data_IF_380870288007
#
_entry.id   IF_380870288007
#
_cell.length_a   1.000
_cell.length_b   1.000
_cell.length_c   1.000
_cell.angle_alpha   90.00
_cell.angle_beta   90.00
_cell.angle_gamma   90.00
#
_symmetry.space_group_name_H-M   'P 1'
#
loop_
_entity.id
_entity.type
_entity.pdbx_description
1 polymer ?
#
# COMPACT_ATOMS: atom_id res chain seq x y z
N UNK A 1 12.00 12.47 -1.35
CA UNK A 1 11.43 13.32 -0.19
C UNK A 1 9.88 13.20 -0.33
N UNK A 2 9.12 12.02 0.78
CA UNK A 2 8.05 11.82 0.87
C UNK A 2 7.35 13.67 1.40
N UNK A 3 6.65 13.84 0.46
CA UNK A 3 5.14 14.93 1.26
C UNK A 3 3.80 14.54 1.99
N UNK A 4 3.72 14.90 3.09
CA UNK A 4 2.12 13.91 3.16
C UNK A 4 1.15 14.98 3.61
N UNK A 5 -0.05 14.94 3.28
CA UNK A 5 -1.17 15.54 4.11
C UNK A 5 -1.35 16.14 5.41
N UNK A 6 -1.07 16.28 6.42
CA UNK A 6 -1.21 15.96 7.73
C UNK A 6 -2.63 16.51 8.24
N UNK A 7 -3.33 15.47 8.58
CA UNK A 7 -5.16 15.50 8.60
C UNK A 7 -4.87 16.76 9.96
N UNK A 8 -4.15 16.50 11.11
CA UNK A 8 -4.09 17.53 12.37
C UNK A 8 -4.55 19.02 11.61
N UNK A 9 -2.82 19.40 11.41
CA UNK A 9 -2.55 20.45 10.61
C UNK A 9 -3.38 21.00 9.29
N UNK A 10 -3.89 20.36 8.76
CA UNK A 10 -4.67 21.10 7.31
C UNK A 10 -4.06 20.79 6.45
N UNK A 11 -2.65 20.52 6.22
CA UNK A 11 -1.60 21.00 5.08
C UNK A 11 -0.97 20.04 5.04
N UNK A 12 -0.07 19.98 4.08
CA UNK A 12 1.57 19.48 3.61
C UNK A 12 2.32 19.33 4.61
N UNK A 13 3.15 18.18 4.61
CA UNK A 13 4.29 18.37 5.36
C UNK A 13 5.29 17.50 5.31
N UNK A 14 6.72 17.68 5.26
CA UNK A 14 7.63 17.03 5.09
C UNK A 14 7.87 15.86 5.82
N UNK A 15 7.42 14.90 6.12
CA UNK A 15 8.40 13.40 6.68
C UNK A 15 9.75 13.48 7.23
N UNK A 16 10.65 14.04 6.46
CA UNK A 16 11.94 13.45 6.58
C UNK A 16 12.48 15.32 7.12
N UNK A 17 13.00 15.27 7.89
CA UNK A 17 13.72 16.49 8.22
C UNK A 17 15.41 15.66 7.86
N UNK A 18 16.39 16.90 7.58
CA UNK A 18 17.61 16.52 6.70
C UNK A 18 18.32 15.78 8.27
N UNK A 19 18.98 14.86 7.95
CA UNK A 19 20.11 13.84 8.68
C UNK A 19 19.04 12.90 9.68
N UNK A 20 17.54 12.48 9.50
CA UNK A 20 16.65 12.02 9.95
C UNK A 20 16.33 10.41 8.89
N UNK A 21 17.24 9.50 9.29
CA UNK A 21 17.17 7.94 9.05
C UNK A 21 16.19 7.26 9.53
N UNK A 22 15.67 7.27 10.79
CA UNK A 22 14.75 6.58 11.44
C UNK A 22 13.38 7.19 11.18
N UNK A 23 12.40 6.20 11.46
CA UNK A 23 11.01 6.68 11.40
C UNK A 23 9.98 5.94 12.27
N UNK A 24 9.45 6.21 13.40
CA UNK A 24 7.93 5.24 14.08
C UNK A 24 7.16 5.82 13.22
N UNK A 25 6.32 4.16 12.91
CA UNK A 25 5.12 3.92 12.10
C UNK A 25 4.34 3.60 12.95
N UNK A 26 2.76 4.21 13.22
CA UNK A 26 1.73 3.78 13.97
C UNK A 26 0.41 3.75 13.08
N UNK A 27 -0.15 2.45 12.55
CA UNK A 27 -1.34 2.32 12.67
C UNK A 27 -2.14 2.06 13.39
N UNK A 28 -3.26 2.96 13.25
CA UNK A 28 -4.78 3.38 14.34
C UNK A 28 -5.84 2.34 13.70
N UNK A 29 -6.05 1.22 14.40
CA UNK A 29 -7.13 0.42 13.35
C UNK A 29 -8.33 0.49 14.59
N UNK A 30 -9.77 1.01 14.06
CA UNK A 30 -11.07 1.18 15.04
C UNK A 30 -11.15 -0.12 15.37
N UNK A 31 -11.34 -0.89 13.82
CA UNK A 31 -12.37 -2.12 14.21
C UNK A 31 -13.63 -2.23 15.04
N UNK A 32 -14.47 -1.39 14.11
CA UNK A 32 -15.78 -0.82 14.47
C UNK A 32 -16.61 -2.28 14.45
N UNK A 33 -17.15 -2.59 15.96
CA UNK A 33 -18.09 -3.57 15.86
C UNK A 33 -16.94 -5.33 16.34
N UNK A 34 -15.90 -4.59 17.09
CA UNK A 34 -14.67 -5.82 17.69
C UNK A 34 -14.31 -6.29 16.32
N UNK A 35 -14.43 -5.97 14.75
CA UNK A 35 -13.71 -7.04 13.86
C UNK A 35 -13.23 -6.42 12.79
N UNK A 36 -12.46 -6.91 11.95
CA UNK A 36 -11.25 -6.27 11.26
C UNK A 36 -12.56 -6.45 9.78
N UNK A 37 -12.24 -4.64 9.33
CA UNK A 37 -13.25 -4.32 8.11
C UNK A 37 -12.07 -3.64 6.69
N UNK A 38 -12.99 -3.47 5.91
CA UNK A 38 -12.40 -3.03 4.70
C UNK A 38 -11.42 -1.56 4.91
N UNK A 39 -12.27 -0.75 5.74
CA UNK A 39 -11.18 0.26 7.18
C UNK A 39 -9.76 0.25 6.51
N UNK A 40 -9.79 -1.24 7.69
CA UNK A 40 -8.64 -1.66 8.37
C UNK A 40 -7.84 -2.11 7.31
N UNK A 41 -7.89 -3.32 6.48
CA UNK A 41 -7.40 -3.68 5.21
C UNK A 41 -6.89 -1.98 4.37
N UNK A 42 -7.27 -1.23 4.75
CA UNK A 42 -6.65 -0.06 3.43
C UNK A 42 -6.03 0.60 4.42
N UNK A 43 -6.12 1.14 5.61
CA UNK A 43 -5.27 1.64 6.51
C UNK A 43 -3.75 0.78 6.14
N UNK A 44 -3.70 -0.77 6.40
CA UNK A 44 -2.64 -0.96 6.86
C UNK A 44 -1.85 -1.35 5.59
N UNK A 45 -2.81 -1.64 4.07
CA UNK A 45 -2.15 -1.45 2.71
C UNK A 45 -1.53 -0.17 2.60
N UNK A 46 -1.75 1.12 3.26
CA UNK A 46 -1.42 2.56 2.74
C UNK A 46 -0.44 2.89 3.79
N UNK A 47 -0.21 2.00 4.73
CA UNK A 47 0.77 2.25 5.85
C UNK A 47 1.81 1.43 5.17
N UNK A 48 1.66 0.52 4.66
CA UNK A 48 3.08 -0.73 3.70
C UNK A 48 3.15 0.18 2.54
N UNK A 49 2.80 1.28 1.76
CA UNK A 49 3.18 1.74 0.92
C UNK A 49 4.00 2.70 1.32
N UNK A 50 3.48 3.26 2.86
CA UNK A 50 4.36 4.55 3.06
C UNK A 50 6.00 3.78 3.35
N UNK A 51 5.55 3.00 4.39
CA UNK A 51 6.85 2.10 4.42
C UNK A 51 7.42 1.76 4.01
N UNK A 52 7.25 1.10 2.74
CA UNK A 52 7.87 0.99 1.19
C UNK A 52 8.64 2.33 0.82
N UNK A 53 8.28 3.00 0.68
CA UNK A 53 8.41 4.44 0.03
C UNK A 53 9.29 4.78 0.78
N UNK A 54 9.49 5.25 2.46
CA UNK A 54 10.30 5.61 3.27
C UNK A 54 11.84 4.52 3.19
N UNK A 55 11.71 3.25 3.62
CA UNK A 55 12.63 2.67 3.03
C UNK A 55 13.55 3.02 1.67
N UNK A 56 12.97 2.77 0.17
CA UNK A 56 13.37 3.26 -0.48
C UNK A 56 13.85 4.42 -0.67
N UNK A 57 13.64 5.08 0.03
CA UNK A 57 14.63 6.44 0.41
C UNK A 57 15.61 5.81 1.24
N UNK A 58 15.98 5.03 1.54
CA UNK A 58 17.10 4.56 2.69
C UNK A 58 16.64 5.39 4.43
N UNK A 59 15.59 5.26 4.48
CA UNK A 59 15.03 5.36 5.63
C UNK A 59 14.28 3.97 6.66
N UNK A 60 15.26 4.02 7.72
CA UNK A 60 14.44 2.57 8.48
C UNK A 60 13.36 3.23 9.16
N UNK A 61 11.81 2.13 8.86
CA UNK A 61 10.64 2.52 9.41
C UNK A 61 10.58 1.31 10.98
N UNK A 62 10.12 2.01 11.84
CA UNK A 62 9.38 1.00 13.33
C UNK A 62 8.84 1.04 13.09
N UNK A 63 7.51 0.13 12.28
CA UNK A 63 5.74 -0.28 12.00
C UNK A 63 5.25 -0.80 13.58
N UNK A 64 4.33 -0.18 13.76
CA UNK A 64 3.40 -1.06 14.49
C UNK A 64 2.42 -0.76 14.62
N UNK A 65 1.24 -1.64 15.06
CA UNK A 65 -0.43 -2.00 14.94
C UNK A 65 -1.06 -1.65 16.45
N UNK A 66 -1.95 -0.37 16.40
CA UNK A 66 -2.61 -0.24 17.51
C UNK A 66 -3.88 -0.63 17.24
N UNK A 67 -4.34 -1.97 18.53
CA UNK A 67 -5.90 -2.20 17.80
C UNK A 67 -6.41 -1.78 19.26
N UNK A 68 -7.69 -1.90 19.46
CA UNK A 68 -8.56 -1.91 20.28
C UNK A 68 -8.37 -3.53 20.98
N UNK A 69 -9.05 -3.82 22.09
CA UNK A 69 -8.97 -5.58 22.58
C UNK A 69 -9.94 -5.68 21.59
N UNK A 70 -9.57 -6.41 20.86
CA UNK A 70 -10.05 -7.81 19.76
C UNK A 70 -9.72 -8.95 20.56
N UNK A 71 -11.52 -9.87 21.11
CA UNK A 71 -11.47 -11.29 20.77
C UNK A 71 -10.24 -12.06 20.59
N UNK A 72 -9.89 -12.83 20.72
CA UNK A 72 -8.86 -14.06 19.58
C UNK A 72 -8.91 -14.31 18.52
N UNK A 73 -10.16 -14.96 18.32
CA UNK A 73 -10.65 -15.01 16.99
C UNK A 73 -10.06 -14.29 15.76
N UNK A 74 -10.14 -12.68 16.23
CA UNK A 74 -10.25 -11.41 15.39
C UNK A 74 -8.72 -10.94 15.62
N UNK A 75 -8.18 -10.98 16.44
CA UNK A 75 -6.83 -11.18 16.50
C UNK A 75 -5.74 -12.06 15.39
N UNK A 76 -6.14 -13.39 15.63
CA UNK A 76 -6.02 -13.98 14.56
C UNK A 76 -5.90 -14.10 13.36
N UNK A 77 -7.25 -13.29 12.75
CA UNK A 77 -7.99 -13.15 11.46
C UNK A 77 -7.09 -11.71 11.31
N UNK A 78 -6.75 -10.39 12.02
CA UNK A 78 -6.10 -9.57 11.88
C UNK A 78 -4.42 -9.93 11.26
N UNK A 79 -3.74 -11.11 11.98
CA UNK A 79 -2.77 -11.90 11.75
C UNK A 79 -2.40 -12.37 10.38
N UNK A 80 -3.86 -13.24 9.67
CA UNK A 80 -3.93 -13.72 8.39
C UNK A 80 -3.99 -12.29 7.78
N UNK A 81 -4.94 -11.61 7.93
CA UNK A 81 -4.90 -10.31 7.12
C UNK A 81 -3.74 -10.00 6.93
N UNK A 82 -2.60 -9.53 7.85
CA UNK A 82 -1.16 -8.77 7.40
C UNK A 82 -0.24 -10.02 6.65
N UNK A 83 -0.26 -11.00 7.46
CA UNK A 83 0.19 -12.11 6.33
C UNK A 83 0.10 -12.03 4.75
N UNK A 84 -1.16 -12.22 4.52
CA UNK A 84 -1.60 -12.74 3.36
C UNK A 84 -1.62 -10.95 2.25
N UNK A 85 -1.67 -10.56 2.94
CA UNK A 85 -1.56 -9.16 2.04
C UNK A 85 -0.06 -8.35 2.06
N UNK A 86 0.85 -9.32 2.71
CA UNK A 86 2.17 -8.97 2.54
C UNK A 86 2.44 -7.55 3.35
N UNK A 87 1.66 -7.47 4.18
CA UNK A 87 1.46 -6.34 4.93
C UNK A 87 2.79 -6.58 5.93
N UNK A 88 3.81 -5.16 6.16
CA UNK A 88 5.13 -5.38 7.05
C UNK A 88 5.26 -4.37 8.26
N UNK A 89 3.67 -4.24 8.10
CA UNK A 89 3.14 -3.17 9.64
C UNK A 89 2.95 -3.99 10.53
N UNK A 90 3.72 -5.56 11.40
CA UNK A 90 3.22 -6.01 11.94
C UNK A 90 4.21 -5.95 13.71
N UNK A 91 3.82 -6.08 14.62
CA UNK A 91 3.82 -5.58 15.91
C UNK A 91 2.96 -4.54 16.50
N UNK A 92 1.99 -5.51 17.95
CA UNK A 92 2.22 -4.52 18.98
C UNK A 92 3.06 -4.12 19.35
N UNK A 93 2.98 -2.69 19.47
CA UNK A 93 3.63 -1.57 20.28
C UNK A 93 2.94 -0.97 21.29
N UNK A 94 3.07 -0.70 22.26
CA UNK A 94 2.46 0.19 23.12
C UNK A 94 2.91 1.19 23.06
N UNK A 95 4.18 1.76 22.94
CA UNK A 95 4.97 3.26 22.43
C UNK A 95 4.03 3.93 21.74
N UNK A 96 3.20 5.17 22.61
CA UNK A 96 2.07 6.15 21.76
C UNK A 96 2.82 7.59 21.14
N UNK A 97 4.60 7.35 21.22
CA UNK A 97 5.34 8.26 20.35
C UNK A 97 5.62 7.63 19.05
N UNK A 98 4.77 8.15 18.09
CA UNK A 98 5.43 7.75 17.04
C UNK A 98 5.25 9.06 16.27
N UNK A 99 6.07 9.18 15.12
CA UNK A 99 6.64 10.01 14.11
C UNK A 99 5.23 10.20 13.26
N UNK A 100 5.31 9.17 12.69
CA UNK A 100 3.56 9.53 11.93
C UNK A 100 2.69 8.05 12.23
N UNK A 101 1.40 8.51 12.25
CA UNK A 101 0.25 7.82 12.60
C UNK A 101 -0.86 7.84 11.45
N UNK A 102 -1.01 6.96 10.97
CA UNK A 102 -1.94 6.21 9.97
C UNK A 102 -3.29 5.61 10.36
N UNK A 103 -4.36 6.42 10.48
CA UNK A 103 -5.91 6.30 10.89
C UNK A 103 -6.58 5.55 10.01
N UNK A 104 -7.46 4.51 10.63
CA UNK A 104 -8.53 3.71 9.80
C UNK A 104 -9.56 5.16 9.78
N UNK A 105 -10.31 4.51 8.54
CA UNK A 105 -11.08 6.11 8.93
C UNK A 105 -12.11 6.40 9.74
N UNK A 106 -12.51 5.59 11.14
CA UNK A 106 -13.52 5.66 11.81
C UNK A 106 -12.93 5.62 13.57
N UNK A 107 -11.47 5.84 13.12
CA UNK A 107 -10.30 5.72 14.55
C UNK A 107 -10.08 7.13 14.90
N UNK A 108 -10.29 7.49 15.95
CA UNK A 108 -10.51 8.68 16.74
C UNK A 108 -9.51 9.06 17.60
N UNK A 109 -8.51 7.95 17.89
CA UNK A 109 -6.94 8.03 18.24
C UNK A 109 -6.60 9.67 18.25
N UNK A 110 -6.15 9.62 19.29
CA UNK A 110 -5.93 11.00 19.71
C UNK A 110 -3.96 11.05 19.23
N UNK A 111 -3.35 11.12 18.16
CA UNK A 111 -2.22 10.97 17.75
C UNK A 111 -1.32 12.44 18.42
N UNK A 112 -0.26 12.09 19.10
CA UNK A 112 -0.07 13.08 19.76
C UNK A 112 0.71 14.62 18.85
N UNK A 113 1.97 14.10 18.64
CA UNK A 113 3.02 15.31 17.95
C UNK A 113 3.28 15.19 16.27
N UNK A 114 3.17 13.96 16.26
CA UNK A 114 3.40 13.24 15.12
C UNK A 114 2.56 13.72 13.63
N UNK A 115 2.92 13.27 12.92
CA UNK A 115 1.87 13.42 11.22
C UNK A 115 0.87 12.77 11.49
N UNK A 116 -0.31 12.73 11.04
CA UNK A 116 -1.32 12.16 10.66
C UNK A 116 -2.17 12.00 9.56
N UNK A 117 -1.73 10.93 9.02
CA UNK A 117 -2.94 10.69 7.78
C UNK A 117 -4.18 9.72 8.20
N UNK A 118 -5.57 10.35 7.91
CA UNK A 118 -6.33 9.43 7.72
C UNK A 118 -6.89 8.73 6.62
N UNK A 119 -6.94 7.73 6.72
CA UNK A 119 -7.49 7.20 5.27
C UNK A 119 -9.00 7.46 5.31
N UNK A 120 -9.54 7.84 4.29
CA UNK A 120 -10.67 7.86 3.81
C UNK A 120 -11.62 6.69 3.90
N UNK A 121 -12.76 6.73 4.37
CA UNK A 121 -13.93 5.61 4.06
C UNK A 121 -13.63 4.36 3.03
N UNK A 122 -13.97 3.22 3.54
CA UNK A 122 -14.03 2.35 2.87
C UNK A 122 -15.16 1.64 3.23
N UNK A 123 -16.31 1.87 1.90
CA UNK A 123 -17.51 1.21 2.05
C UNK A 123 -17.44 0.00 0.84
N UNK A 124 -18.57 -1.23 1.13
CA UNK A 124 -18.68 -2.08 0.63
C UNK A 124 -20.33 -2.70 0.29
N UNK A 125 -20.58 -2.67 -0.53
CA UNK A 125 -22.36 -3.10 -0.21
C UNK A 125 -22.42 -4.14 -0.19
N UNK A 126 -23.68 -4.76 0.49
CA UNK A 126 -23.67 -6.40 0.54
C UNK A 126 -23.65 -7.58 -0.77
N UNK A 127 -23.88 -7.01 -1.39
CA UNK A 127 -22.88 -7.95 -2.82
C UNK A 127 -21.49 -7.98 -2.66
N UNK A 128 -20.37 -7.31 -2.74
CA UNK A 128 -19.36 -6.96 -2.35
C UNK A 128 -18.90 -8.25 -1.20
N UNK A 129 -18.27 -9.45 -1.97
CA UNK A 129 -17.38 -10.31 -1.48
C UNK A 129 -16.57 -9.91 -0.23
N UNK A 130 -17.25 -10.27 0.98
CA UNK A 130 -16.37 -9.45 2.37
C UNK A 130 -14.68 -9.78 1.84
N UNK A 131 -13.95 -9.46 3.08
CA UNK A 131 -12.45 -9.96 3.49
C UNK A 131 -12.76 -11.39 3.59
N UNK A 132 -11.72 -12.12 3.05
CA UNK A 132 -11.57 -13.48 3.02
C UNK A 132 -11.06 -13.81 4.27
N UNK A 133 -11.51 -15.08 5.05
CA UNK A 133 -11.17 -15.34 6.27
C UNK A 133 -9.78 -15.92 6.18
N UNK A 134 -9.54 -16.73 5.48
CA UNK A 134 -7.94 -17.38 4.82
C UNK A 134 -7.79 -16.61 3.70
N UNK A 135 -6.93 -15.03 3.57
CA UNK A 135 -6.34 -14.61 1.85
C UNK A 135 -5.67 -15.57 1.19
N UNK A 136 -5.79 -16.15 -0.09
CA UNK A 136 -4.71 -16.81 -0.68
C UNK A 136 -3.70 -14.84 -1.17
N UNK A 137 -2.79 -15.42 -1.68
CA UNK A 137 -2.08 -14.14 -2.15
C UNK A 137 -2.64 -13.50 -3.00
N UNK A 138 -2.90 -14.03 -4.18
CA UNK A 138 -3.75 -13.85 -5.82
C UNK A 138 -4.26 -13.12 -5.12
N UNK A 139 -5.56 -13.19 -4.54
CA UNK A 139 -6.98 -12.58 -3.46
C UNK A 139 -6.55 -11.18 -2.89
N UNK A 140 -5.31 -11.59 -2.39
CA UNK A 140 -4.76 -10.20 -1.57
C UNK A 140 -3.99 -9.23 -2.47
N UNK A 141 -3.20 -9.88 -3.14
CA UNK A 141 -2.81 -9.04 -4.44
C UNK A 141 -3.64 -7.95 -5.36
N UNK A 142 -5.24 -8.86 -5.50
CA UNK A 142 -6.07 -8.28 -6.31
C UNK A 142 -6.62 -7.37 -5.12
N UNK A 143 -7.24 -7.26 -4.52
CA UNK A 143 -7.77 -6.26 -2.99
C UNK A 143 -6.69 -5.56 -2.95
N UNK A 144 -6.02 -5.31 -2.88
CA UNK A 144 -4.70 -4.50 -2.76
C UNK A 144 -4.81 -3.63 -3.77
N UNK A 145 -4.71 -4.10 -4.64
CA UNK A 145 -4.63 -2.82 -6.08
C UNK A 145 -5.86 -2.34 -6.29
N UNK A 146 -6.83 -3.12 -5.37
CA UNK A 146 -8.53 -2.07 -5.80
C UNK A 146 -8.13 -1.32 -4.88
N UNK A 147 -7.68 -1.21 -3.85
CA UNK A 147 -7.45 -0.73 -2.48
C UNK A 147 -6.73 1.00 -2.88
N UNK A 148 -5.69 0.39 -3.42
CA UNK A 148 -4.75 1.38 -4.12
C UNK A 148 -4.87 2.10 -5.07
N UNK A 149 -6.26 2.17 -5.99
CA UNK A 149 -6.77 2.52 -7.40
C UNK A 149 -7.18 3.72 -7.08
N UNK A 150 -7.50 4.33 -5.38
CA UNK A 150 -7.98 5.18 -5.17
C UNK A 150 -7.37 6.04 -3.87
N UNK A 151 -6.81 7.32 -4.57
CA UNK A 151 -6.13 8.19 -3.83
C UNK A 151 -6.66 7.88 -2.01
N UNK A 152 -5.49 7.80 -1.12
CA UNK A 152 -6.28 7.22 0.63
C UNK A 152 -7.16 7.87 1.09
N UNK A 153 -7.08 9.41 0.20
CA UNK A 153 -8.18 10.51 1.40
C UNK A 153 -9.26 10.30 0.62
N UNK A 154 -9.22 9.79 -0.15
CA UNK A 154 -10.37 10.16 -1.13
C UNK A 154 -11.31 8.72 -0.72
N UNK A 155 -13.06 8.38 -0.04
CA UNK A 155 -13.62 7.87 -0.30
C UNK A 155 -13.48 6.66 -1.28
N UNK A 156 -13.92 5.32 -0.94
CA UNK A 156 -13.59 4.23 -1.59
C UNK A 156 -14.57 3.34 -1.46
N UNK A 157 -15.27 2.70 -2.40
CA UNK A 157 -16.60 1.98 -2.85
C UNK A 157 -16.07 0.71 -3.28
N UNK A 158 -15.84 -0.47 -2.44
CA UNK A 158 -15.58 -1.22 -2.75
C UNK A 158 -16.48 -2.49 -3.19
N UNK A 159 -16.57 -2.39 -4.83
CA UNK A 159 -17.62 -3.13 -5.66
C UNK A 159 -16.72 -4.36 -6.20
N UNK A 160 -17.72 -5.53 -6.74
CA UNK A 160 -17.21 -6.73 -6.79
C UNK A 160 -16.82 -6.44 -8.46
N UNK A 161 -17.23 -5.73 -9.02
CA UNK A 161 -16.88 -5.13 -10.51
C UNK A 161 -15.29 -4.76 -10.52
N UNK A 162 -14.79 -4.10 -9.31
CA UNK A 162 -13.83 -3.32 -9.04
C UNK A 162 -12.27 -4.41 -8.40
N UNK A 163 -13.16 -5.52 -7.80
CA UNK A 163 -12.17 -6.45 -7.36
C UNK A 163 -11.91 -7.61 -8.78
N UNK A 164 -12.88 -7.48 -9.32
CA UNK A 164 -12.90 -8.27 -10.75
C UNK A 164 -11.42 -7.48 -12.12
N UNK A 165 -11.69 -6.47 -11.28
CA UNK A 165 -11.24 -5.77 -12.75
C UNK A 165 -9.63 -5.40 -12.32
N UNK A 166 -9.53 -5.63 -10.91
CA UNK A 166 -7.99 -5.54 -10.44
C UNK A 166 -7.52 -7.12 -10.15
N UNK A 167 -8.30 -7.79 -10.07
CA UNK A 167 -7.67 -9.52 -10.37
C UNK A 167 -6.92 -9.21 -12.19
N UNK A 168 -7.94 -9.01 -12.93
CA UNK A 168 -7.81 -8.90 -14.32
C UNK A 168 -6.41 -8.27 -14.82
N UNK A 169 -6.36 -6.98 -14.08
CA UNK A 169 -5.38 -6.23 -14.43
C UNK A 169 -3.80 -6.93 -14.10
N UNK A 170 -4.00 -7.14 -12.34
CA UNK A 170 -3.01 -7.77 -12.24
C UNK A 170 -2.51 -9.43 -13.10
N UNK A 171 -3.10 -9.96 -13.37
CA UNK A 171 -2.99 -11.07 -14.26
C UNK A 171 -2.24 -10.82 -15.80
N UNK A 172 -2.50 -9.80 -16.45
CA UNK A 172 -2.50 -9.55 -17.54
C UNK A 172 -1.03 -8.81 -17.12
N UNK A 173 -0.81 -7.85 -15.83
CA UNK A 173 1.03 -7.80 -15.99
C UNK A 173 1.69 -8.37 -15.42
N UNK A 174 1.11 -9.56 -14.87
CA UNK A 174 2.40 -10.75 -14.31
C UNK A 174 2.76 -11.68 -15.70
N UNK A 175 1.85 -11.60 -16.62
CA UNK A 175 1.69 -12.60 -17.97
C UNK A 175 3.13 -11.57 -18.91
N UNK A 176 2.77 -10.11 -18.73
CA UNK A 176 3.38 -8.89 -19.06
C UNK A 176 5.01 -9.37 -18.73
N UNK A 177 5.05 -9.40 -17.46
CA UNK A 177 6.71 -9.28 -16.79
C UNK A 177 7.01 -10.90 -16.85
N UNK A 178 6.18 -11.96 -16.75
CA UNK A 178 6.87 -13.26 -17.23
C UNK A 178 7.28 -13.27 -18.70
N UNK A 179 6.53 -12.86 -19.63
CA UNK A 179 7.28 -12.49 -20.84
C UNK A 179 8.65 -11.92 -21.31
N UNK A 180 8.53 -10.50 -20.44
CA UNK A 180 9.32 -9.33 -20.57
C UNK A 180 10.50 -9.73 -19.61
N UNK A 181 10.66 -10.84 -18.68
CA UNK A 181 11.77 -11.25 -17.70
C UNK A 181 12.92 -12.31 -18.70
N UNK A 182 12.47 -12.58 -19.60
CA UNK A 182 13.19 -13.11 -20.52
C UNK A 182 14.16 -12.58 -21.73
N UNK A 183 13.86 -11.39 -21.78
CA UNK A 183 14.55 -10.03 -22.02
C UNK A 183 16.08 -9.58 -21.37
N UNK A 184 17.18 -9.44 -22.30
CA UNK A 184 18.25 -9.04 -20.82
C UNK A 184 17.48 -7.59 -20.48
N UNK A 185 17.96 -7.56 -18.95
CA UNK A 185 17.86 -6.27 -18.53
C UNK A 185 18.64 -5.51 -18.69
N UNK A 186 17.97 -4.85 -18.06
CA UNK A 186 18.31 -2.96 -18.41
C UNK A 186 17.75 -1.91 -17.18
N UNK A 187 18.33 -0.58 -17.02
CA UNK A 187 18.38 -0.07 -16.15
C UNK A 187 17.08 0.84 -16.15
N UNK A 188 15.99 0.85 -15.09
CA UNK A 188 15.46 1.88 -14.85
C UNK A 188 15.86 2.86 -15.32
N UNK A 189 14.57 3.72 -16.38
CA UNK A 189 15.27 5.20 -16.55
C UNK A 189 14.80 6.32 -15.70
N UNK A 190 15.73 7.54 -15.47
CA UNK A 190 15.51 8.17 -14.77
C UNK A 190 14.42 8.93 -14.50
N UNK A 191 13.75 9.77 -16.12
CA UNK A 191 12.72 9.92 -16.36
C UNK A 191 11.60 8.89 -15.51
N UNK A 192 11.45 7.43 -15.59
CA UNK A 192 10.53 6.84 -14.89
C UNK A 192 10.99 7.25 -13.47
N UNK A 193 11.83 6.83 -12.47
CA UNK A 193 12.29 7.18 -11.17
C UNK A 193 11.99 8.38 -10.87
N UNK A 194 12.24 9.64 -11.32
CA UNK A 194 11.97 10.74 -11.23
C UNK A 194 10.16 11.23 -10.84
N UNK A 195 9.60 10.60 -11.84
CA UNK A 195 8.13 10.28 -12.08
C UNK A 195 7.65 10.06 -11.04
N UNK A 196 8.05 8.37 -10.78
CA UNK A 196 7.29 7.79 -9.52
C UNK A 196 7.87 8.43 -8.23
N UNK A 197 9.41 9.47 -8.13
CA UNK A 197 9.07 10.03 -6.98
C UNK A 197 8.70 11.11 -6.90
N UNK A 198 8.07 11.73 -7.55
CA UNK A 198 7.28 13.04 -7.61
C UNK A 198 6.01 12.38 -7.40
N UNK A 199 5.55 11.11 -7.50
CA UNK A 199 4.13 10.48 -7.29
C UNK A 199 3.74 9.98 -6.07
N UNK A 200 4.80 9.22 -5.45
CA UNK A 200 5.23 9.02 -4.11
C UNK A 200 5.26 10.83 -3.20
N UNK A 201 5.85 11.74 -3.52
CA UNK A 201 6.51 13.00 -3.02
C UNK A 201 5.13 13.96 -2.71
N UNK A 202 3.82 13.86 -3.72
CA UNK A 202 2.62 13.99 -3.91
C UNK A 202 1.43 12.94 -2.86
N UNK A 203 1.77 13.16 -1.68
CA UNK A 203 1.23 12.47 -0.53
C UNK A 203 0.46 10.97 -0.89
N UNK A 204 1.40 10.35 -1.76
CA UNK A 204 0.91 9.12 -1.83
C UNK A 204 0.52 8.79 -2.69
N UNK A 205 0.64 9.00 -4.08
CA UNK A 205 -0.09 8.86 -5.27
C UNK A 205 -0.27 7.65 -5.72
N UNK A 206 -0.69 6.67 -4.64
CA UNK A 206 -0.67 5.43 -5.42
C UNK A 206 -1.65 5.01 -6.76
N UNK A 207 -2.42 6.09 -7.11
CA UNK A 207 -3.47 5.59 -8.27
C UNK A 207 -2.86 6.75 -8.93
N UNK A 208 -1.71 7.20 -9.26
CA UNK A 208 -0.34 7.53 -9.91
C UNK A 208 0.58 7.01 -10.42
N UNK A 209 0.56 5.99 -9.67
CA UNK A 209 1.68 5.08 -9.76
C UNK A 209 0.94 3.80 -10.02
N UNK A 210 0.12 3.47 -10.14
CA UNK A 210 -0.63 2.30 -11.32
C UNK A 210 -0.66 2.39 -12.16
N UNK A 211 -1.26 3.83 -12.22
CA UNK A 211 -1.36 4.89 -13.99
C UNK A 211 -0.03 4.41 -14.88
N UNK A 212 1.23 4.78 -13.98
CA UNK A 212 2.51 4.50 -14.71
C UNK A 212 2.90 3.33 -14.93
N UNK A 213 2.55 2.13 -14.17
CA UNK A 213 2.71 0.76 -14.35
C UNK A 213 2.06 0.80 -15.73
N UNK A 214 0.53 1.11 -16.06
CA UNK A 214 -0.09 0.98 -17.37
C UNK A 214 0.26 1.92 -18.24
N UNK A 215 1.11 2.88 -17.92
CA UNK A 215 1.98 3.55 -19.18
C UNK A 215 3.10 3.19 -19.93
N UNK A 216 3.59 2.36 -18.50
CA UNK A 216 4.81 1.65 -18.80
C UNK A 216 4.82 0.57 -19.81
N UNK A 217 3.66 -0.31 -19.72
CA UNK A 217 3.34 -1.83 -20.13
C UNK A 217 3.38 -1.65 -21.75
N UNK A 218 2.31 -0.10 -22.10
CA UNK A 218 1.90 0.07 -23.26
C UNK A 218 2.64 1.07 -23.97
N UNK A 219 3.59 1.33 -23.18
CA UNK A 219 4.62 2.42 -24.43
C UNK A 219 5.66 1.58 -24.87
N UNK A 220 5.78 2.02 -26.19
CA UNK A 220 6.06 0.89 -27.60
C UNK A 220 7.67 1.70 -27.53
N UNK A 221 8.12 2.32 -26.68
CA UNK A 221 9.12 3.03 -26.84
C UNK A 221 10.66 1.72 -25.78
N UNK A 222 9.93 1.43 -25.07
CA UNK A 222 10.29 0.62 -24.19
C UNK A 222 10.79 -0.57 -24.65
N UNK A 223 12.19 -1.10 -24.21
CA UNK A 223 12.28 -2.39 -24.56
C UNK A 223 11.87 -3.00 -23.34
N UNK A 224 11.56 -4.46 -23.29
CA UNK A 224 10.80 -5.43 -22.69
C UNK A 224 11.99 -5.31 -21.70
N UNK A 225 13.27 -5.58 -21.76
CA UNK A 225 13.79 -5.85 -20.49
C UNK A 225 13.73 -4.50 -19.17
N UNK A 226 13.39 -3.09 -20.02
CA UNK A 226 13.34 -2.22 -19.41
C UNK A 226 11.83 -1.96 -18.70
N UNK A 227 10.91 -2.44 -19.66
CA UNK A 227 9.71 -2.73 -18.42
C UNK A 227 9.69 -3.22 -17.56
N UNK A 228 10.33 -4.87 -17.46
CA UNK A 228 10.65 -5.61 -16.56
C UNK A 228 11.13 -4.84 -15.21
N UNK A 229 12.37 -4.62 -15.46
CA UNK A 229 13.13 -3.80 -14.31
C UNK A 229 11.90 -2.40 -13.89
N UNK A 230 11.28 -1.62 -14.34
CA UNK A 230 10.32 -0.35 -14.07
C UNK A 230 9.43 -1.48 -13.31
N UNK A 231 8.86 -2.56 -13.52
CA UNK A 231 7.88 -2.90 -12.66
C UNK A 231 8.27 -4.05 -11.37
N UNK A 232 9.30 -4.36 -11.74
CA UNK A 232 9.63 -5.03 -10.75
C UNK A 232 10.21 -3.74 -9.41
N UNK A 233 10.92 -2.67 -9.90
CA UNK A 233 11.00 -1.49 -9.10
C UNK A 233 10.23 -0.96 -8.42
N UNK A 234 9.05 -0.51 -9.49
CA UNK A 234 7.93 -0.03 -8.47
C UNK A 234 6.89 -1.03 -7.72
N UNK A 235 7.21 -2.52 -7.98
CA UNK A 235 6.36 -3.52 -7.08
C UNK A 235 6.97 -3.61 -5.64
N UNK A 236 8.69 -3.23 -5.74
CA UNK A 236 9.31 -3.02 -4.39
C UNK A 236 8.29 -1.87 -3.13
N UNK A 237 7.82 -1.13 -3.70
CA UNK A 237 6.76 -0.11 -2.87
C UNK A 237 5.30 -0.18 -3.03
N UNK A 238 5.19 -0.59 -3.95
CA UNK A 238 3.46 -0.76 -4.59
C UNK A 238 2.77 -2.45 -3.58
N UNK A 239 3.92 -3.23 -3.36
CA UNK A 239 3.38 -4.43 -2.99
C UNK A 239 2.60 -5.30 -3.01
N UNK A 240 2.42 -5.42 -5.22
CA UNK A 240 1.46 -6.66 -5.91
C UNK A 240 1.92 -7.50 -6.19
N UNK A 241 2.73 -8.37 -6.22
CA UNK A 241 3.54 -9.28 -6.37
C UNK A 241 3.84 -9.85 -7.44
N UNK A 242 4.14 -8.83 -8.10
CA UNK A 242 3.92 -8.53 -10.01
C UNK A 242 5.34 -9.95 -10.19
N UNK A 243 6.60 -9.99 -9.66
CA UNK A 243 7.23 -11.23 -9.88
C UNK A 243 7.06 -12.38 -9.62
N UNK A 244 5.56 -13.05 -8.81
CA UNK A 244 5.70 -14.10 -7.84
C UNK A 244 5.70 -15.11 -9.42
N UNK A 245 5.11 -15.14 -10.62
CA UNK A 245 4.79 -16.23 -11.06
C UNK A 245 6.27 -16.55 -12.05
N UNK A 246 7.36 -15.77 -11.66
CA UNK A 246 8.76 -16.50 -12.40
C UNK A 246 9.12 -17.61 -11.78
N UNK A 247 9.59 -18.33 -12.50
CA UNK A 247 9.90 -19.20 -11.75
C UNK A 247 8.72 -20.72 -11.98
N UNK A 248 7.64 -20.65 -12.29
CA UNK A 248 6.79 -21.70 -12.60
C UNK A 248 6.30 -22.15 -13.95
N UNK A 249 7.63 -21.86 -15.07
CA UNK A 249 7.26 -22.18 -16.36
C UNK A 249 7.87 -23.51 -16.74
#
# INVERSE_FOLDING_TARGET
>A
MVHLFDATRGRAVALLSPGRHTVRLRVHLACAGAAVGWDEARALVVADVLLRALEMEGVQVFPGVAVPDLPPPEIQRLDRLVAGYGVRVSGAGDDPRADVHVLSHSCDASAGSGVVLRVGRTAAPASTPPLPQEPTNHDAAARRRALLATHYREPLTVSETGLRDAATALAGWRTSVAAWSRSPSSPVPSAIRDRARSLLGADLDTQGLLGLLDEVAHDPGLLDGTRFEVFVWLDQVLGLELSRDLGHG
#
